data_IF_896209506188
#
_entry.id   IF_896209506188
#
_cell.length_a   1.000
_cell.length_b   1.000
_cell.length_c   1.000
_cell.angle_alpha   90.00
_cell.angle_beta   90.00
_cell.angle_gamma   90.00
#
_symmetry.space_group_name_H-M   'P 1'
#
loop_
_entity.id
_entity.type
_entity.pdbx_description
1 polymer ?
#
# COMPACT_ATOMS: atom_id res chain seq x y z
N UNK A 1 -7.36 79.42 -27.47
CA UNK A 1 -7.91 80.14 -26.15
C UNK A 1 -7.82 78.07 -25.41
N UNK A 2 -6.74 78.55 -24.69
CA UNK A 2 -6.71 76.63 -23.96
C UNK A 2 -7.13 76.13 -22.61
N UNK A 3 -7.79 75.75 -22.67
CA UNK A 3 -8.82 75.02 -21.46
C UNK A 3 -7.75 74.02 -20.74
N UNK A 4 -7.26 74.13 -19.68
CA UNK A 4 -6.80 73.40 -18.47
C UNK A 4 -8.12 72.48 -17.98
N UNK A 5 -7.57 71.51 -17.79
CA UNK A 5 -8.70 70.52 -17.17
C UNK A 5 -8.34 70.74 -15.21
N UNK A 6 -9.79 70.57 -14.79
CA UNK A 6 -9.96 70.75 -13.38
C UNK A 6 -8.88 69.92 -12.37
N UNK A 7 -8.23 70.25 -11.40
CA UNK A 7 -7.38 69.91 -10.17
C UNK A 7 -8.49 69.12 -8.97
N UNK A 8 -7.86 67.42 -9.27
CA UNK A 8 -8.73 66.53 -8.43
C UNK A 8 -8.30 66.41 -6.76
N UNK A 9 -9.08 66.91 -6.24
CA UNK A 9 -8.73 66.77 -4.51
C UNK A 9 -8.80 65.51 -4.00
N UNK A 10 -7.84 64.71 -3.29
CA UNK A 10 -7.62 63.14 -2.62
C UNK A 10 -8.69 63.31 -1.19
N UNK A 11 -9.09 62.41 -1.18
CA UNK A 11 -9.88 62.25 0.13
C UNK A 11 -8.84 62.24 1.54
N UNK A 12 -9.26 62.33 2.78
CA UNK A 12 -8.61 62.48 3.87
C UNK A 12 -8.95 61.27 4.18
N UNK A 13 -7.66 61.09 5.07
CA UNK A 13 -7.29 59.77 5.70
C UNK A 13 -7.37 60.42 6.97
N UNK A 14 -9.18 59.22 7.48
CA UNK A 14 -9.00 59.74 8.96
C UNK A 14 -8.52 58.29 9.85
N UNK A 15 -7.55 58.57 10.66
CA UNK A 15 -6.61 57.67 11.74
C UNK A 15 -7.91 57.81 12.54
N UNK A 16 -8.04 56.34 13.29
CA UNK A 16 -8.40 56.15 14.60
C UNK A 16 -7.31 54.50 15.17
N UNK A 17 -6.89 55.11 15.84
CA UNK A 17 -5.63 55.05 16.75
C UNK A 17 -6.36 53.43 18.01
N UNK A 18 -5.63 53.28 19.06
CA UNK A 18 -6.09 51.26 19.33
C UNK A 18 -6.51 51.38 20.53
N UNK A 19 -7.34 50.18 20.48
CA UNK A 19 -7.98 49.93 21.92
C UNK A 19 -7.19 48.50 22.54
N UNK A 20 -6.49 49.21 23.54
CA UNK A 20 -5.56 47.61 24.35
C UNK A 20 -6.86 46.71 25.13
N UNK A 21 -6.55 45.93 24.98
CA UNK A 21 -4.96 44.80 26.21
C UNK A 21 -6.29 44.75 26.82
N UNK A 22 -6.97 43.38 27.48
CA UNK A 22 -7.31 42.61 28.19
C UNK A 22 -7.09 41.70 28.15
N UNK A 23 -6.14 40.70 29.00
CA UNK A 23 -5.33 39.36 28.29
C UNK A 23 -5.58 38.33 29.92
N UNK A 24 -6.48 37.71 29.95
CA UNK A 24 -6.88 36.71 30.96
C UNK A 24 -6.38 35.28 30.94
N UNK A 25 -5.43 35.45 31.65
CA UNK A 25 -4.52 34.11 31.69
C UNK A 25 -5.63 33.42 32.64
N UNK A 26 -6.05 32.34 32.61
CA UNK A 26 -6.58 31.21 33.18
C UNK A 26 -6.01 30.16 33.30
N UNK A 27 -4.87 29.58 34.05
CA UNK A 27 -4.13 28.23 34.15
C UNK A 27 -5.41 27.57 34.48
N UNK A 28 -5.75 26.47 34.27
CA UNK A 28 -6.27 25.33 34.30
C UNK A 28 -4.42 24.56 34.14
N UNK A 29 -4.41 23.81 35.45
CA UNK A 29 -3.53 22.87 36.22
C UNK A 29 -4.27 21.55 35.65
N UNK A 30 -3.86 20.84 34.74
CA UNK A 30 -4.02 19.45 34.33
C UNK A 30 -3.34 18.55 35.70
N UNK A 31 -3.82 18.20 36.58
CA UNK A 31 -3.15 16.82 37.15
C UNK A 31 -3.48 15.77 36.78
N UNK A 32 -1.69 15.47 36.18
CA UNK A 32 -1.10 14.32 35.94
C UNK A 32 -1.80 12.50 36.55
N UNK A 33 -2.83 12.44 36.28
CA UNK A 33 -3.43 10.76 36.77
C UNK A 33 -2.82 9.89 36.50
N UNK A 34 -1.65 9.50 36.84
CA UNK A 34 -0.98 7.97 37.13
C UNK A 34 -2.45 6.92 36.97
N UNK A 35 -2.11 6.19 35.43
CA UNK A 35 -3.51 5.13 35.46
C UNK A 35 -2.22 4.04 35.95
N UNK A 36 -2.93 3.02 36.89
CA UNK A 36 -2.54 1.65 36.95
C UNK A 36 -2.28 1.15 35.77
N UNK A 37 -1.37 0.32 35.23
CA UNK A 37 -1.09 -0.85 34.22
C UNK A 37 -2.62 -1.95 34.35
N UNK A 38 -3.21 -1.63 33.36
CA UNK A 38 -4.00 -2.63 32.72
C UNK A 38 -3.97 -3.92 32.44
N UNK A 39 -4.31 -4.93 32.98
CA UNK A 39 -4.23 -6.31 32.51
C UNK A 39 -5.43 -6.69 31.53
N UNK A 40 -5.22 -7.05 29.96
CA UNK A 40 -6.30 -7.13 29.11
C UNK A 40 -6.73 -8.50 29.12
N UNK A 41 -7.76 -8.85 29.64
CA UNK A 41 -8.58 -10.43 29.66
C UNK A 41 -9.40 -10.37 28.60
N UNK A 42 -9.32 -11.11 27.04
CA UNK A 42 -10.12 -11.96 26.48
C UNK A 42 -10.69 -12.39 26.90
N UNK A 43 -11.76 -13.35 26.72
CA UNK A 43 -12.74 -14.62 26.58
C UNK A 43 -13.37 -14.40 25.46
N UNK A 44 -12.72 -15.39 24.71
CA UNK A 44 -13.78 -15.96 23.67
C UNK A 44 -14.62 -17.32 24.10
N UNK A 45 -16.07 -17.46 23.23
CA UNK A 45 -16.48 -18.05 23.15
C UNK A 45 -16.85 -19.00 22.07
N UNK A 46 -16.30 -20.45 21.93
CA UNK A 46 -16.09 -21.39 20.64
C UNK A 46 -16.85 -22.62 20.60
N UNK A 47 -18.25 -22.68 20.81
CA UNK A 47 -19.06 -23.63 21.23
C UNK A 47 -19.41 -23.73 22.92
N UNK A 48 -19.36 -24.82 23.31
CA UNK A 48 -19.81 -25.48 24.79
C UNK A 48 -18.39 -24.80 25.49
N UNK A 49 -16.79 -24.78 24.64
CA UNK A 49 -15.68 -24.78 25.25
C UNK A 49 -15.23 -23.04 25.61
N UNK A 50 -14.71 -22.75 26.94
CA UNK A 50 -13.94 -21.26 26.84
C UNK A 50 -12.85 -21.05 26.91
N UNK A 51 -12.21 -20.53 25.68
CA UNK A 51 -10.79 -20.32 25.96
C UNK A 51 -10.31 -18.77 26.62
N UNK A 52 -9.91 -18.72 27.47
CA UNK A 52 -9.14 -17.93 28.17
C UNK A 52 -7.74 -17.43 27.59
N UNK A 53 -7.28 -16.10 26.89
CA UNK A 53 -5.59 -16.17 27.11
C UNK A 53 -5.27 -15.02 27.99
N UNK A 54 -4.44 -14.72 28.50
CA UNK A 54 -3.46 -14.21 29.21
C UNK A 54 -2.47 -13.40 29.19
N UNK A 55 -1.98 -12.37 28.23
CA UNK A 55 -0.44 -12.13 28.18
C UNK A 55 0.59 -11.22 28.89
N UNK A 56 1.17 -11.49 29.68
CA UNK A 56 2.13 -11.02 30.51
C UNK A 56 3.46 -10.63 30.00
N UNK A 57 3.79 -9.39 29.52
CA UNK A 57 4.78 -8.50 28.77
C UNK A 57 5.86 -8.59 30.06
N UNK A 58 7.19 -9.85 29.72
CA UNK A 58 8.29 -10.07 30.76
C UNK A 58 8.80 -10.95 30.35
N UNK A 59 10.21 -10.34 29.72
CA UNK A 59 12.20 -11.15 29.72
C UNK A 59 12.07 -12.42 29.45
N UNK A 60 12.36 -13.07 28.57
CA UNK A 60 13.33 -14.06 28.33
C UNK A 60 13.06 -16.30 28.53
N UNK A 61 13.74 -16.78 27.59
CA UNK A 61 13.84 -18.00 27.21
C UNK A 61 12.96 -19.12 27.05
N UNK A 62 12.33 -19.55 25.93
CA UNK A 62 11.35 -20.76 26.10
C UNK A 62 11.89 -21.84 24.47
N UNK A 63 12.32 -22.53 24.82
CA UNK A 63 12.23 -23.95 23.57
C UNK A 63 11.08 -23.66 22.58
N UNK A 64 12.16 -24.04 21.50
CA UNK A 64 11.65 -23.57 19.89
C UNK A 64 10.97 -25.27 20.02
N UNK A 65 9.31 -25.06 20.05
CA UNK A 65 8.40 -26.25 19.63
C UNK A 65 8.27 -25.39 17.75
N UNK A 66 8.67 -26.81 17.33
CA UNK A 66 8.25 -26.57 16.12
C UNK A 66 7.00 -26.89 15.21
N UNK A 67 5.83 -26.16 15.24
CA UNK A 67 4.39 -26.48 14.71
C UNK A 67 4.68 -26.39 13.09
N UNK A 68 4.60 -27.81 12.57
CA UNK A 68 4.27 -27.63 10.88
C UNK A 68 3.18 -27.16 10.55
N UNK A 69 2.59 -26.32 10.15
CA UNK A 69 0.96 -26.77 9.40
C UNK A 69 0.55 -27.73 8.38
N UNK A 70 -0.30 -28.13 8.39
CA UNK A 70 -0.75 -29.21 7.34
C UNK A 70 0.31 -30.16 6.78
N UNK A 71 -0.40 -31.50 6.57
CA UNK A 71 0.25 -32.85 6.41
C UNK A 71 1.21 -32.75 5.00
N UNK A 72 2.39 -32.82 5.50
CA UNK A 72 3.43 -34.06 4.45
C UNK A 72 2.87 -35.17 4.95
N UNK A 73 3.26 -35.84 3.62
CA UNK A 73 2.66 -37.54 3.18
C UNK A 73 3.20 -37.92 3.79
N UNK A 74 2.72 -38.89 5.61
CA UNK A 74 3.64 -39.66 5.99
C UNK A 74 4.54 -40.86 5.66
N UNK A 75 4.47 -41.10 4.54
CA UNK A 75 5.50 -41.75 3.78
C UNK A 75 7.26 -41.40 3.62
N UNK A 76 7.01 -40.07 3.59
CA UNK A 76 8.10 -39.05 3.44
C UNK A 76 8.80 -39.13 4.42
N UNK A 77 8.16 -38.86 5.77
CA UNK A 77 9.08 -38.86 7.04
C UNK A 77 9.67 -40.52 7.55
N UNK A 78 8.57 -41.60 6.91
CA UNK A 78 9.12 -42.74 7.64
C UNK A 78 10.43 -43.47 7.16
N UNK A 79 10.37 -43.22 5.80
CA UNK A 79 11.34 -43.26 4.94
C UNK A 79 13.17 -42.53 4.97
N UNK A 80 12.94 -41.48 5.71
CA UNK A 80 14.24 -40.48 6.10
C UNK A 80 14.66 -41.52 7.30
N UNK A 81 13.51 -41.72 8.37
CA UNK A 81 13.94 -42.01 9.55
C UNK A 81 14.86 -43.87 9.91
N UNK A 82 14.39 -44.32 8.66
CA UNK A 82 14.64 -46.14 8.60
C UNK A 82 16.28 -45.93 7.98
N UNK A 83 16.43 -44.52 7.39
CA UNK A 83 17.94 -44.97 6.48
C UNK A 83 19.12 -44.05 7.58
N UNK A 84 18.62 -43.50 9.01
CA UNK A 84 19.37 -42.93 9.92
C UNK A 84 19.95 -44.60 10.39
N UNK A 85 19.03 -45.27 10.89
CA UNK A 85 19.31 -46.35 11.45
C UNK A 85 20.26 -47.76 11.12
N UNK A 86 20.78 -47.55 9.73
CA UNK A 86 21.22 -48.66 9.43
C UNK A 86 22.84 -48.60 8.89
N UNK A 87 23.06 -47.71 9.88
CA UNK A 87 25.01 -47.06 9.67
C UNK A 87 25.88 -48.49 10.28
N UNK A 88 25.82 -49.66 9.88
CA UNK A 88 27.04 -50.74 9.92
C UNK A 88 26.45 -52.23 9.85
N UNK A 89 26.69 -52.97 8.57
CA UNK A 89 26.10 -54.49 8.12
C UNK A 89 25.09 -54.58 7.36
N UNK A 90 26.02 -54.98 6.51
CA UNK A 90 25.20 -55.67 5.34
C UNK A 90 24.22 -57.10 5.14
N UNK A 91 23.17 -56.17 5.46
CA UNK A 91 21.88 -57.30 6.15
C UNK A 91 20.77 -56.72 5.03
N UNK A 92 19.99 -57.34 4.37
CA UNK A 92 18.73 -57.21 3.71
C UNK A 92 17.78 -56.45 3.79
N UNK A 93 17.39 -55.13 4.35
CA UNK A 93 16.21 -54.31 4.76
C UNK A 93 15.07 -54.92 4.19
N UNK A 94 14.90 -55.95 4.91
CA UNK A 94 13.08 -56.40 4.58
C UNK A 94 11.84 -55.85 5.25
N UNK A 95 11.71 -54.97 4.59
CA UNK A 95 10.10 -54.53 4.99
C UNK A 95 8.97 -54.96 4.78
N UNK A 96 8.51 -55.13 5.61
CA UNK A 96 6.87 -55.74 6.02
C UNK A 96 5.88 -55.21 5.54
N UNK A 97 5.32 -54.57 4.47
CA UNK A 97 4.64 -54.35 4.46
C UNK A 97 3.26 -55.17 4.27
N UNK A 98 2.38 -55.36 5.06
CA UNK A 98 1.29 -56.20 5.30
C UNK A 98 0.15 -55.05 4.29
N UNK A 99 -0.23 -55.50 3.35
CA UNK A 99 -0.64 -54.74 2.42
C UNK A 99 -1.61 -55.84 1.34
N UNK A 100 -2.48 -56.39 1.64
CA UNK A 100 -3.06 -57.03 0.36
C UNK A 100 -3.58 -56.62 -0.83
N UNK A 101 -3.22 -56.60 -2.09
CA UNK A 101 -4.14 -56.12 -3.38
C UNK A 101 -3.11 -55.62 -4.20
N UNK A 102 -3.05 -56.11 -4.96
CA UNK A 102 -2.50 -55.85 -6.51
C UNK A 102 -1.23 -55.03 -6.40
N UNK A 103 0.10 -55.38 -6.15
CA UNK A 103 1.31 -54.95 -6.10
C UNK A 103 2.21 -55.56 -7.13
N UNK A 104 2.29 -54.42 -8.21
CA UNK A 104 3.65 -54.80 -9.08
C UNK A 104 4.63 -54.05 -8.31
N UNK A 105 4.99 -54.55 -7.58
CA UNK A 105 6.35 -54.25 -6.54
C UNK A 105 8.29 -53.82 -7.88
N UNK A 106 7.81 -52.95 -8.21
CA UNK A 106 8.95 -52.88 -9.01
C UNK A 106 10.27 -52.36 -8.36
N UNK A 107 10.54 -53.65 -7.84
CA UNK A 107 12.20 -53.69 -6.65
C UNK A 107 13.52 -53.37 -7.56
N UNK A 108 14.04 -51.82 -7.73
CA UNK A 108 15.05 -51.81 -8.69
C UNK A 108 16.38 -52.20 -7.47
N UNK A 109 16.77 -53.82 -8.31
CA UNK A 109 17.97 -53.96 -7.45
C UNK A 109 19.24 -53.28 -8.30
N UNK A 110 19.92 -52.65 -7.48
CA UNK A 110 20.93 -52.34 -7.51
C UNK A 110 22.34 -52.88 -7.73
N UNK A 111 23.02 -53.17 -8.66
CA UNK A 111 24.46 -54.27 -8.30
C UNK A 111 25.41 -53.77 -7.67
N UNK A 112 25.34 -52.44 -7.70
CA UNK A 112 26.56 -51.65 -7.29
C UNK A 112 26.28 -50.63 -6.38
N UNK A 113 27.22 -50.26 -4.66
CA UNK A 113 26.54 -49.77 -4.12
C UNK A 113 26.90 -47.64 -4.65
N UNK A 114 27.62 -47.78 -5.32
CA UNK A 114 28.25 -46.63 -5.49
C UNK A 114 26.77 -45.75 -6.69
N UNK A 115 26.32 -46.74 -7.07
CA UNK A 115 25.08 -45.99 -7.82
C UNK A 115 23.62 -45.86 -6.99
N UNK A 116 23.70 -46.62 -6.37
CA UNK A 116 22.69 -46.16 -4.96
C UNK A 116 22.98 -44.94 -4.58
N UNK A 117 24.25 -44.89 -4.47
CA UNK A 117 24.79 -43.75 -3.83
C UNK A 117 24.10 -42.56 -4.37
N UNK A 118 24.78 -42.22 -5.80
CA UNK A 118 24.45 -41.55 -6.75
C UNK A 118 23.38 -41.00 -6.66
N UNK A 119 22.24 -42.09 -6.94
CA UNK A 119 20.65 -41.64 -6.63
C UNK A 119 20.27 -40.68 -5.97
N UNK A 120 20.45 -41.68 -4.74
CA UNK A 120 20.18 -40.83 -3.17
C UNK A 120 20.85 -39.15 -3.23
N UNK A 121 21.94 -38.90 -4.00
CA UNK A 121 22.49 -37.78 -3.70
C UNK A 121 21.91 -37.35 -5.12
N UNK A 122 21.79 -37.61 -5.54
CA UNK A 122 20.80 -36.62 -6.90
C UNK A 122 19.29 -36.43 -6.07
N UNK A 123 18.87 -37.61 -5.70
CA UNK A 123 17.26 -37.09 -4.73
C UNK A 123 17.63 -36.46 -3.90
N UNK A 124 18.30 -36.17 -3.45
CA UNK A 124 18.50 -35.04 -2.30
C UNK A 124 19.17 -33.67 -2.40
N UNK A 125 20.02 -33.95 -4.13
CA UNK A 125 19.92 -32.52 -4.58
C UNK A 125 18.45 -31.84 -5.58
N UNK A 126 17.77 -32.53 -5.86
CA UNK A 126 16.36 -32.46 -6.46
C UNK A 126 15.23 -31.66 -4.56
N UNK A 127 15.24 -32.65 -4.04
CA UNK A 127 14.24 -32.09 -2.97
C UNK A 127 14.73 -31.14 -2.03
N UNK A 128 16.17 -31.04 -2.20
CA UNK A 128 16.68 -29.87 -1.46
C UNK A 128 16.47 -28.62 -2.76
N UNK A 129 16.27 -28.58 -3.55
CA UNK A 129 15.56 -27.42 -4.45
C UNK A 129 14.78 -27.04 -4.27
N UNK A 130 13.71 -28.23 -4.43
CA UNK A 130 12.20 -27.69 -3.76
C UNK A 130 11.88 -27.10 -2.55
N UNK A 131 12.80 -27.67 -1.38
CA UNK A 131 12.73 -26.70 -0.19
C UNK A 131 13.00 -25.37 0.25
N UNK A 132 13.49 -24.95 -1.43
CA UNK A 132 13.92 -23.43 -1.38
C UNK A 132 12.79 -22.42 -1.83
N UNK A 133 11.60 -23.21 -2.39
CA UNK A 133 10.67 -22.32 -2.21
C UNK A 133 10.02 -21.78 -1.21
N UNK A 134 10.26 -20.51 -1.58
CA UNK A 134 9.04 -19.35 -0.90
C UNK A 134 8.43 -20.00 -0.03
N UNK A 135 9.52 -19.24 1.23
CA UNK A 135 8.44 -18.85 2.53
C UNK A 135 7.63 -17.51 1.90
N UNK A 136 6.20 -17.72 1.99
CA UNK A 136 5.39 -16.93 2.03
C UNK A 136 5.57 -15.86 2.86
N UNK A 137 6.41 -14.68 2.45
CA UNK A 137 6.79 -13.42 2.97
C UNK A 137 5.08 -12.66 3.23
N UNK A 138 5.24 -12.50 4.43
CA UNK A 138 3.41 -11.73 4.66
C UNK A 138 3.80 -10.36 3.87
N UNK A 139 2.95 -9.84 2.80
CA UNK A 139 2.97 -8.45 2.19
C UNK A 139 3.08 -7.20 3.25
N UNK A 140 4.70 -6.85 3.02
CA UNK A 140 4.95 -5.77 3.67
C UNK A 140 4.68 -4.84 3.33
N UNK A 141 3.95 -3.26 4.27
CA UNK A 141 3.32 -2.52 3.60
C UNK A 141 4.22 -0.97 4.23
N UNK A 142 4.45 -0.63 3.01
CA UNK A 142 5.34 0.88 2.79
C UNK A 142 4.27 1.89 3.13
N UNK A 143 5.02 3.10 3.38
CA UNK A 143 4.25 4.51 4.06
C UNK A 143 5.09 5.81 3.50
N UNK A 144 4.44 6.71 2.26
CA UNK A 144 5.61 7.63 2.11
C UNK A 144 4.17 8.71 2.38
N UNK A 145 4.80 10.05 2.75
CA UNK A 145 4.06 11.38 3.26
C UNK A 145 4.45 11.66 1.71
N UNK A 146 3.35 12.71 1.10
CA UNK A 146 3.35 13.47 0.12
C UNK A 146 4.73 14.18 0.17
N UNK A 147 5.98 14.66 -0.98
CA UNK A 147 6.81 14.85 -1.19
C UNK A 147 5.99 16.50 -1.47
N UNK A 148 5.21 16.88 -1.94
CA UNK A 148 4.64 18.32 -2.47
C UNK A 148 3.12 17.85 -3.21
N UNK A 149 2.20 19.04 -2.71
CA UNK A 149 0.62 18.99 -3.01
C UNK A 149 0.06 20.40 -3.34
N UNK A 150 -0.32 20.39 -4.11
CA UNK A 150 -1.04 21.20 -4.81
C UNK A 150 -2.50 21.64 -5.53
N UNK A 151 -2.80 22.63 -5.37
CA UNK A 151 -4.36 22.25 -6.51
C UNK A 151 -3.90 23.53 -8.07
N UNK A 152 -4.86 23.22 -9.09
CA UNK A 152 -4.68 24.21 -9.86
C UNK A 152 -6.10 24.42 -10.17
N UNK A 153 -6.15 25.92 -10.49
CA UNK A 153 -7.85 26.16 -10.87
C UNK A 153 -7.84 27.01 -12.19
N UNK A 154 -8.88 26.51 -12.72
CA UNK A 154 -9.27 27.48 -14.37
C UNK A 154 -9.76 28.34 -13.36
N UNK A 155 -10.59 28.87 -12.59
CA UNK A 155 -10.83 30.25 -12.07
C UNK A 155 -10.01 31.15 -11.97
N UNK A 156 -8.56 30.91 -11.53
CA UNK A 156 -7.67 31.70 -11.55
C UNK A 156 -6.40 31.20 -12.10
N UNK A 157 -5.95 31.35 -12.98
CA UNK A 157 -5.02 30.05 -13.76
C UNK A 157 -4.01 30.55 -13.50
N UNK A 158 -3.06 31.53 -13.42
CA UNK A 158 -1.84 32.07 -12.80
C UNK A 158 -1.74 32.34 -11.41
N UNK A 159 -2.98 31.60 -10.66
CA UNK A 159 -2.81 31.82 -9.41
C UNK A 159 -1.83 30.30 -8.88
N UNK A 160 -1.12 30.38 -7.93
CA UNK A 160 -0.01 29.20 -6.81
C UNK A 160 -0.94 28.98 -5.85
N UNK A 161 -1.33 27.47 -5.63
CA UNK A 161 -2.07 27.01 -4.16
C UNK A 161 -1.15 26.55 -3.49
N UNK A 162 0.30 26.35 -3.79
CA UNK A 162 1.00 24.72 -2.84
C UNK A 162 1.60 24.96 -1.75
N UNK A 163 0.46 26.18 -1.46
CA UNK A 163 1.21 26.83 0.15
C UNK A 163 -0.45 26.97 1.16
N UNK A 164 -1.32 26.72 0.28
CA UNK A 164 -2.76 26.26 0.44
C UNK A 164 -2.89 24.73 2.02
N UNK A 165 -3.42 25.34 3.03
CA UNK A 165 -3.77 24.06 3.76
C UNK A 165 -4.49 22.47 3.37
N UNK A 166 -5.18 22.92 1.97
CA UNK A 166 -5.78 22.23 1.06
C UNK A 166 -5.65 22.08 -0.32
N UNK A 167 -5.99 21.07 -0.54
CA UNK A 167 -5.95 20.12 -1.72
C UNK A 167 -7.32 20.12 -2.37
N UNK A 168 -8.14 21.16 -3.25
CA UNK A 168 -9.35 20.87 -3.50
C UNK A 168 -9.20 20.41 -5.05
N UNK A 169 -10.54 19.67 -5.05
CA UNK A 169 -10.61 18.61 -6.41
C UNK A 169 -12.48 19.21 -6.53
N UNK A 170 -12.70 19.55 -7.67
CA UNK A 170 -14.05 20.07 -7.58
C UNK A 170 -14.19 20.33 -9.06
N UNK A 171 -15.63 20.21 -9.32
CA UNK A 171 -15.75 21.32 -10.70
C UNK A 171 -17.68 21.57 -10.05
N UNK A 172 -17.53 23.02 -10.40
CA UNK A 172 -18.29 24.18 -10.66
C UNK A 172 -18.97 24.60 -11.95
N UNK A 173 -20.11 24.20 -12.86
CA UNK A 173 -19.95 24.92 -14.05
C UNK A 173 -18.89 24.59 -14.83
N UNK A 174 -18.03 25.42 -15.65
CA UNK A 174 -17.11 25.39 -16.06
C UNK A 174 -15.86 25.33 -15.16
N UNK A 175 -16.05 26.07 -13.86
CA UNK A 175 -14.70 25.84 -12.97
C UNK A 175 -14.58 24.65 -12.23
N UNK A 176 -12.80 24.38 -12.79
CA UNK A 176 -12.48 23.02 -12.05
C UNK A 176 -11.43 23.41 -11.39
N UNK A 177 -11.34 22.31 -10.46
CA UNK A 177 -9.96 22.92 -9.62
C UNK A 177 -9.27 21.15 -9.72
N UNK A 178 -8.37 21.06 -10.01
CA UNK A 178 -7.58 19.86 -9.90
C UNK A 178 -6.55 20.13 -9.08
N UNK A 179 -6.56 18.14 -8.36
CA UNK A 179 -5.45 18.57 -6.96
C UNK A 179 -4.02 17.31 -7.32
N UNK A 180 -3.36 17.97 -7.19
CA UNK A 180 -1.77 17.49 -7.68
C UNK A 180 -1.31 16.93 -6.29
N UNK A 181 -0.44 15.73 -6.56
CA UNK A 181 0.28 14.79 -5.50
C UNK A 181 1.63 14.35 -6.26
N UNK A 182 2.55 14.61 -5.08
CA UNK A 182 3.82 13.85 -6.02
C UNK A 182 4.55 13.31 -4.51
N UNK A 183 5.08 11.77 -4.77
CA UNK A 183 6.02 11.18 -3.46
C UNK A 183 7.22 10.43 -3.76
N UNK A 184 8.05 10.91 -3.10
CA UNK A 184 9.44 10.30 -3.42
C UNK A 184 9.25 8.51 -3.37
N UNK A 185 9.20 8.07 -3.99
CA UNK A 185 9.05 6.39 -3.92
C UNK A 185 10.50 6.07 -4.14
N UNK A 186 11.32 6.54 -5.80
CA UNK A 186 12.26 5.74 -5.87
C UNK A 186 13.67 5.83 -5.37
N UNK A 187 13.19 6.06 -4.04
CA UNK A 187 14.57 6.52 -3.05
C UNK A 187 14.23 5.29 -2.29
N UNK A 188 13.16 4.92 -1.56
CA UNK A 188 12.25 4.16 -0.75
C UNK A 188 11.87 2.73 -1.02
N UNK A 189 11.47 2.88 -2.00
CA UNK A 189 11.05 1.46 -2.74
C UNK A 189 11.81 0.11 -2.59
N UNK A 190 12.25 -0.79 -2.25
CA UNK A 190 13.74 -1.75 -2.19
C UNK A 190 13.60 -2.63 -3.82
N UNK A 191 14.52 -2.65 -4.45
CA UNK A 191 15.15 -2.97 -5.67
C UNK A 191 13.72 -4.31 -5.86
N UNK A 192 13.70 -4.81 -6.77
CA UNK A 192 13.18 -6.01 -7.18
C UNK A 192 11.87 -6.69 -6.52
N UNK A 193 11.50 -5.61 -5.29
CA UNK A 193 10.00 -5.97 -4.94
C UNK A 193 8.14 -5.68 -6.14
N UNK A 194 7.97 -6.57 -5.68
CA UNK A 194 6.99 -6.69 -6.34
C UNK A 194 6.00 -5.34 -5.71
N UNK A 195 5.55 -4.76 -6.36
CA UNK A 195 3.63 -4.02 -6.01
C UNK A 195 2.57 -5.16 -6.20
N UNK A 196 2.23 -5.38 -5.49
CA UNK A 196 0.69 -6.34 -5.17
C UNK A 196 -0.32 -4.82 -4.93
N UNK A 197 -0.43 -3.95 -4.24
CA UNK A 197 -1.21 -3.02 -4.50
C UNK A 197 -0.47 -1.48 -3.49
N UNK A 198 -1.50 -0.68 -4.79
CA UNK A 198 -0.88 0.90 -4.06
C UNK A 198 -2.10 2.04 -3.75
N UNK A 199 -2.75 2.40 -2.75
CA UNK A 199 -3.71 3.29 -2.18
C UNK A 199 -2.73 4.56 -1.91
N UNK A 200 -3.38 5.91 -1.97
CA UNK A 200 -3.43 7.14 -1.12
C UNK A 200 -4.39 7.05 -0.23
N UNK A 201 -3.87 7.35 1.52
CA UNK A 201 -5.14 7.68 2.42
C UNK A 201 -4.66 9.18 2.53
N UNK A 202 -6.21 10.03 1.66
CA UNK A 202 -6.22 11.69 1.82
C UNK A 202 -7.72 11.68 3.17
N UNK A 203 -7.05 12.78 4.12
CA UNK A 203 -8.25 13.04 5.01
C UNK A 203 -8.76 14.19 4.24
N UNK A 204 -10.49 14.29 4.31
CA UNK A 204 -11.32 15.12 3.90
C UNK A 204 -10.94 16.46 4.78
N UNK A 205 -10.50 17.76 4.67
CA UNK A 205 -10.71 19.22 5.09
C UNK A 205 -12.11 19.92 5.08
N UNK A 206 -12.76 19.73 3.76
CA UNK A 206 -13.55 20.52 3.36
C UNK A 206 -14.56 19.20 2.27
N UNK A 207 -15.96 19.75 2.21
CA UNK A 207 -16.62 19.19 0.77
C UNK A 207 -17.95 20.34 1.04
N UNK A 208 -18.47 20.32 -0.68
CA UNK A 208 -19.71 21.09 -0.92
C UNK A 208 -19.76 20.16 -2.27
N UNK A 209 -21.46 21.10 -2.37
CA UNK A 209 -22.59 21.22 -3.78
C UNK A 209 -23.11 19.32 -3.61
N UNK A 210 -23.72 19.24 -4.71
CA UNK A 210 -24.06 17.74 -4.85
C UNK A 210 -23.15 16.19 -4.71
N UNK A 211 -24.02 15.27 -4.06
CA UNK A 211 -23.33 14.38 -3.91
C UNK A 211 -24.96 13.79 -4.97
N UNK A 212 -24.42 12.20 -5.19
CA UNK A 212 -23.39 11.57 -5.38
C UNK A 212 -22.11 12.38 -6.41
N UNK A 213 -21.00 12.16 -5.81
CA UNK A 213 -19.71 12.67 -6.85
C UNK A 213 -19.28 11.94 -6.95
N UNK A 214 -17.67 11.78 -8.07
CA UNK A 214 -16.95 10.80 -8.55
C UNK A 214 -15.83 11.44 -8.60
N UNK A 215 -14.32 11.24 -7.60
CA UNK A 215 -13.27 11.69 -8.36
C UNK A 215 -12.39 10.93 -8.97
N UNK A 216 -11.55 10.88 -9.95
CA UNK A 216 -11.02 10.22 -10.69
C UNK A 216 -9.21 10.55 -10.82
N UNK A 217 -8.59 9.92 -10.48
CA UNK A 217 -7.03 9.82 -10.54
C UNK A 217 -6.27 9.46 -11.73
N UNK A 218 -5.46 10.14 -12.65
CA UNK A 218 -4.77 9.91 -13.18
C UNK A 218 -3.18 10.32 -12.63
N UNK A 219 -2.41 10.64 -13.73
CA UNK A 219 -0.93 10.24 -13.70
C UNK A 219 -0.55 11.66 -14.05
N UNK A 220 0.80 12.11 -13.31
CA UNK A 220 1.32 13.40 -13.88
C UNK A 220 2.48 12.29 -14.94
N UNK A 221 3.04 13.75 -16.15
CA UNK A 221 4.01 13.29 -16.85
C UNK A 221 4.73 13.60 -16.68
N UNK A 222 4.96 14.67 -15.95
CA UNK A 222 6.49 15.43 -15.66
C UNK A 222 6.55 15.97 -13.65
N UNK A 223 7.72 15.69 -13.71
CA UNK A 223 7.25 16.99 -12.07
C UNK A 223 6.62 18.68 -11.70
N UNK A 224 6.29 19.12 -10.63
CA UNK A 224 5.99 19.96 -10.54
C UNK A 224 6.37 20.78 -9.12
N UNK A 225 6.74 22.04 -9.67
CA UNK A 225 6.90 22.96 -8.43
C UNK A 225 5.70 23.40 -7.89
N UNK A 226 5.43 22.94 -6.68
CA UNK A 226 4.54 23.44 -5.07
C UNK A 226 4.63 24.71 -4.84
N UNK A 227 5.52 25.57 -5.09
CA UNK A 227 5.62 27.00 -5.06
C UNK A 227 5.36 27.79 -6.68
N UNK A 228 5.31 27.26 -7.60
CA UNK A 228 4.68 27.93 -8.56
C UNK A 228 4.09 27.20 -9.86
N UNK A 229 3.30 25.84 -9.91
CA UNK A 229 2.43 25.17 -10.19
C UNK A 229 1.09 26.15 -10.45
N UNK A 230 0.63 26.88 -11.53
CA UNK A 230 -0.57 27.34 -11.71
C UNK A 230 -1.20 26.34 -13.17
N UNK A 231 -2.37 26.78 -12.71
CA UNK A 231 -3.12 26.07 -14.08
C UNK A 231 -2.61 25.94 -15.91
N UNK A 232 -1.78 27.58 -15.60
CA UNK A 232 -0.86 27.66 -17.18
C UNK A 232 0.28 26.67 -17.06
N UNK A 233 0.96 26.30 -16.38
CA UNK A 233 2.50 25.66 -15.91
C UNK A 233 2.15 24.33 -15.78
N UNK A 234 0.73 23.85 -15.11
CA UNK A 234 0.44 22.22 -14.66
C UNK A 234 1.14 21.10 -15.80
N UNK A 235 2.17 20.34 -15.26
CA UNK A 235 2.69 19.30 -15.95
C UNK A 235 0.94 18.27 -16.29
N UNK A 236 1.33 18.07 -17.77
CA UNK A 236 0.61 17.20 -18.76
C UNK A 236 0.33 16.06 -17.68
N UNK A 237 -1.32 15.63 -17.68
CA UNK A 237 -1.68 14.59 -17.21
C UNK A 237 -2.09 13.36 -17.86
N UNK A 238 -2.19 12.38 -17.47
CA UNK A 238 -2.72 11.03 -18.29
C UNK A 238 -3.36 9.93 -17.59
N UNK A 239 -4.71 10.03 -18.23
CA UNK A 239 -5.62 8.84 -17.52
C UNK A 239 -5.79 7.42 -18.07
N UNK A 240 -4.65 7.03 -18.60
CA UNK A 240 -4.51 5.77 -19.35
C UNK A 240 -4.78 4.83 -18.39
N UNK A 241 -4.24 4.95 -16.95
CA UNK A 241 -4.22 4.06 -16.04
C UNK A 241 -4.98 4.71 -14.99
N UNK A 242 -6.52 5.15 -15.36
CA UNK A 242 -7.20 5.77 -14.07
C UNK A 242 -8.04 4.88 -12.93
N UNK A 243 -8.14 5.25 -12.12
CA UNK A 243 -9.21 4.65 -10.75
C UNK A 243 -10.13 5.76 -10.45
N UNK A 244 -11.34 5.39 -10.10
CA UNK A 244 -12.27 5.75 -9.82
C UNK A 244 -12.52 6.09 -8.09
N UNK A 245 -12.97 7.02 -7.59
CA UNK A 245 -13.60 6.68 -5.91
C UNK A 245 -14.92 7.41 -5.87
N UNK A 246 -15.93 6.79 -5.48
CA UNK A 246 -17.18 7.28 -5.71
C UNK A 246 -17.37 7.88 -3.99
N UNK A 247 -18.40 8.80 -3.61
CA UNK A 247 -18.45 9.56 -2.63
C UNK A 247 -20.14 9.93 -2.96
N UNK A 248 -21.34 8.63 -2.85
CA UNK A 248 -21.98 8.27 -2.43
C UNK A 248 -22.92 9.61 -1.44
N UNK A 249 -22.41 9.83 -0.78
CA UNK A 249 -23.00 11.03 -0.13
C UNK A 249 -21.45 12.01 0.28
N UNK A 250 -22.27 13.29 0.86
CA UNK A 250 -21.18 14.33 1.24
C UNK A 250 -20.15 13.88 2.63
N UNK A 251 -19.14 13.62 2.40
CA UNK A 251 -18.23 13.57 3.14
C UNK A 251 -17.23 14.46 4.65
N UNK A 252 -17.71 13.76 5.70
CA UNK A 252 -17.39 15.19 6.82
C UNK A 252 -16.01 15.04 6.75
N UNK A 253 -15.59 16.42 7.51
CA UNK A 253 -14.06 17.04 8.09
C UNK A 253 -13.73 15.62 8.72
N UNK A 254 -12.41 15.02 8.38
CA UNK A 254 -11.52 14.44 9.40
C UNK A 254 -11.97 12.64 8.27
N UNK A 255 -13.08 12.58 7.48
CA UNK A 255 -13.28 11.32 6.94
C UNK A 255 -11.73 11.31 5.65
N UNK A 256 -11.60 9.49 6.66
CA UNK A 256 -10.37 9.08 5.57
C UNK A 256 -10.93 8.28 4.44
N UNK A 257 -10.08 8.90 3.18
CA UNK A 257 -10.87 8.28 1.93
C UNK A 257 -9.11 7.88 1.38
N UNK A 258 -9.61 6.24 0.96
CA UNK A 258 -8.70 5.96 0.05
C UNK A 258 -8.52 5.59 -1.64
N UNK A 259 -7.98 5.90 -2.13
CA UNK A 259 -7.99 6.20 -3.51
C UNK A 259 -6.48 5.02 -4.35
N UNK A 260 -7.48 4.00 -4.77
CA UNK A 260 -6.70 2.67 -5.46
C UNK A 260 -5.57 3.55 -6.54
N UNK A 261 -4.33 3.51 -6.28
CA UNK A 261 -3.19 3.91 -7.28
C UNK A 261 -1.98 2.98 -7.99
N UNK A 262 -3.33 1.43 -8.08
CA UNK A 262 -1.89 0.46 -7.61
C UNK A 262 -1.54 0.45 -9.81
N UNK A 263 -2.89 0.51 -10.25
CA UNK A 263 -2.10 1.17 -12.12
C UNK A 263 -1.12 2.09 -12.20
N UNK A 264 -1.69 3.63 -11.41
CA UNK A 264 -0.16 4.18 -11.72
C UNK A 264 0.51 3.93 -11.83
N UNK A 265 0.83 3.58 -10.26
CA UNK A 265 2.23 3.51 -9.46
C UNK A 265 2.95 1.88 -10.16
N UNK A 266 1.97 0.93 -10.75
CA UNK A 266 2.57 0.37 -11.67
C UNK A 266 3.06 0.42 -13.25
N UNK A 267 2.48 1.61 -13.92
CA UNK A 267 2.87 2.48 -14.95
C UNK A 267 3.43 3.33 -15.14
N UNK A 268 4.03 4.05 -13.98
CA UNK A 268 4.84 5.17 -13.62
C UNK A 268 6.36 4.07 -13.23
N UNK A 269 6.46 3.34 -12.81
CA UNK A 269 7.71 1.76 -12.97
C UNK A 269 7.98 1.54 -14.10
N UNK A 270 6.75 0.93 -14.83
CA UNK A 270 6.94 0.65 -16.11
C UNK A 270 7.43 1.67 -17.55
N UNK A 271 6.88 3.07 -17.31
CA UNK A 271 7.55 3.78 -17.78
C UNK A 271 9.45 4.49 -17.58
N UNK A 272 10.07 3.59 -16.65
CA UNK A 272 11.14 3.85 -16.21
C UNK A 272 11.80 5.08 -16.25
N UNK A 273 10.74 6.40 -15.80
CA UNK A 273 10.88 7.40 -15.06
C UNK A 273 11.36 7.19 -13.78
N UNK A 274 12.63 8.20 -13.83
CA UNK A 274 13.33 8.51 -12.51
C UNK A 274 12.89 9.56 -11.57
N UNK A 275 11.95 10.28 -11.89
CA UNK A 275 11.51 11.60 -11.38
C UNK A 275 10.53 11.08 -10.01
N UNK A 276 9.48 12.25 -9.44
CA UNK A 276 9.02 11.55 -8.15
C UNK A 276 7.59 11.15 -8.93
N UNK A 277 6.81 10.27 -8.26
CA UNK A 277 5.52 9.37 -8.59
C UNK A 277 4.31 10.67 -8.51
N UNK A 278 3.83 11.42 -9.31
CA UNK A 278 2.81 12.55 -9.63
C UNK A 278 1.74 12.00 -10.15
N UNK A 279 0.40 12.17 -9.29
CA UNK A 279 -0.73 12.30 -9.54
C UNK A 279 -1.84 12.86 -9.74
N UNK A 280 -2.69 13.21 -10.07
CA UNK A 280 -3.80 13.90 -10.44
C UNK A 280 -5.08 13.80 -9.78
N UNK A 281 -5.91 14.53 -9.10
CA UNK A 281 -7.05 14.27 -8.88
C UNK A 281 -8.03 15.04 -9.60
N UNK A 282 -8.89 14.64 -10.31
CA UNK A 282 -9.94 15.55 -10.93
C UNK A 282 -11.65 14.83 -10.37
N UNK A 283 -12.75 15.62 -10.89
CA UNK A 283 -13.93 15.46 -10.84
C UNK A 283 -14.16 14.83 -11.72
N UNK A 284 -14.74 13.62 -11.44
CA UNK A 284 -15.26 12.60 -13.25
C UNK A 284 -16.24 13.31 -14.02
N UNK A 285 -16.51 13.19 -15.19
CA UNK A 285 -16.97 13.79 -16.21
C UNK A 285 -18.54 13.80 -15.83
N UNK A 286 -19.17 13.28 -14.93
CA UNK A 286 -20.59 13.11 -14.18
C UNK A 286 -20.77 13.67 -13.34
N UNK A 287 -19.77 14.18 -12.71
CA UNK A 287 -20.30 14.52 -11.16
C UNK A 287 -20.86 16.07 -11.92
N UNK A 288 -21.55 16.47 -10.97
CA UNK A 288 -22.45 17.78 -11.00
C UNK A 288 -21.35 19.05 -10.20
N UNK A 289 -22.37 20.01 -9.89
CA UNK A 289 -21.68 20.61 -8.97
C UNK A 289 -21.55 20.41 -7.62
N UNK A 290 -19.74 19.70 -7.27
CA UNK A 290 -19.28 19.43 -6.51
C UNK A 290 -18.16 19.70 -6.01
N UNK A 291 -17.65 19.59 -4.70
CA UNK A 291 -15.82 19.80 -4.34
C UNK A 291 -16.11 19.10 -3.46
N UNK A 292 -14.43 18.80 -3.28
CA UNK A 292 -13.64 18.20 -2.15
C UNK A 292 -12.31 18.72 -2.01
N UNK A 293 -12.39 19.48 -0.42
CA UNK A 293 -10.83 19.45 -0.37
C UNK A 293 -10.10 18.40 0.50
N UNK A 294 -9.36 18.44 0.32
CA UNK A 294 -8.07 17.06 1.34
C UNK A 294 -7.21 18.01 2.19
N UNK A 295 -6.88 17.61 3.30
CA UNK A 295 -6.20 18.02 4.15
C UNK A 295 -4.31 18.00 3.21
N UNK A 296 -3.78 19.38 2.93
CA UNK A 296 -2.64 19.37 2.80
C UNK A 296 -1.51 18.82 3.35
N UNK A 297 -0.06 18.79 3.36
CA UNK A 297 1.00 18.62 4.24
C UNK A 297 0.95 19.95 5.12
N UNK A 298 0.55 21.22 4.98
CA UNK A 298 0.73 22.11 5.24
C UNK A 298 -0.62 21.97 6.27
N UNK A 299 -1.62 21.34 6.50
CA UNK A 299 -2.28 21.46 7.14
C UNK A 299 -2.42 21.11 8.71
N UNK A 300 -2.98 22.33 9.64
CA UNK A 300 -2.04 22.07 11.22
C UNK A 300 -3.43 20.84 11.91
N UNK A 301 -4.32 20.63 11.32
CA UNK A 301 -5.35 20.02 11.87
C UNK A 301 -5.32 18.65 11.62
N UNK A 302 -5.01 18.06 10.11
CA UNK A 302 -5.40 17.08 9.88
C UNK A 302 -4.10 16.42 9.23
N UNK A 303 -3.93 15.02 9.23
CA UNK A 303 -2.76 14.64 8.45
C UNK A 303 -2.79 14.91 6.61
N UNK A 304 -1.56 15.40 6.38
CA UNK A 304 -1.24 15.59 4.75
C UNK A 304 -1.28 14.34 4.00
N UNK A 305 -1.58 14.26 2.96
CA UNK A 305 -1.76 12.75 2.45
C UNK A 305 -0.71 11.69 1.91
N UNK A 306 -0.88 10.66 2.88
CA UNK A 306 -0.02 9.30 2.82
C UNK A 306 -0.39 8.25 1.53
N UNK A 307 0.88 7.85 0.87
CA UNK A 307 0.79 6.65 -0.13
C UNK A 307 0.96 5.54 0.97
N UNK A 308 0.31 4.29 0.58
CA UNK A 308 0.56 2.97 1.33
C UNK A 308 0.81 2.43 -0.07
N UNK A 309 2.30 1.73 0.11
CA UNK A 309 2.28 0.49 -0.98
C UNK A 309 2.42 -0.90 -0.21
N UNK A 310 1.71 -2.06 -0.85
CA UNK A 310 1.90 -3.36 -0.22
C UNK A 310 3.01 -3.95 -1.10
N UNK A 311 3.55 -4.70 -0.68
CA UNK A 311 4.68 -5.05 -1.63
C UNK A 311 4.99 -7.20 -0.97
N UNK A 312 5.46 -7.71 -1.89
CA UNK A 312 6.09 -9.07 -1.20
C UNK A 312 7.23 -9.24 -1.99
N UNK A 313 8.01 -10.06 -1.18
CA UNK A 313 9.80 -10.24 -1.53
C UNK A 313 10.13 -10.84 -2.79
N UNK A 314 11.07 -10.26 -3.54
CA UNK A 314 11.17 -11.20 -5.16
C UNK A 314 11.52 -13.07 -4.89
N UNK A 315 10.80 -13.62 -5.86
CA UNK A 315 10.86 -14.93 -5.56
C UNK A 315 9.87 -15.59 -4.94
N UNK A 316 8.81 -14.98 -4.76
CA UNK A 316 7.71 -15.38 -4.58
C UNK A 316 6.26 -15.63 -5.08
N UNK A 317 6.73 -15.54 -6.64
CA UNK A 317 5.39 -15.31 -7.64
C UNK A 317 5.73 -16.40 -7.92
N UNK A 318 4.65 -17.30 -6.83
CA UNK A 318 4.09 -18.67 -7.61
C UNK A 318 3.49 -18.32 -9.01
N UNK A 319 3.98 -18.91 -10.47
CA UNK A 319 2.98 -18.89 -11.41
C UNK A 319 1.77 -19.81 -11.17
N UNK A 320 0.75 -18.55 -10.63
CA UNK A 320 -0.38 -19.72 -10.99
C UNK A 320 -0.59 -19.93 -12.44
N UNK A 321 -0.38 -20.37 -13.21
CA UNK A 321 -1.12 -21.27 -14.12
C UNK A 321 -2.33 -21.76 -13.98
N UNK A 322 -3.67 -20.99 -14.60
CA UNK A 322 -4.50 -20.84 -14.98
C UNK A 322 -5.04 -22.61 -15.33
N UNK A 323 -5.71 -23.53 -14.51
CA UNK A 323 -5.72 -25.21 -15.38
C UNK A 323 -6.69 -25.04 -17.08
N UNK A 324 -6.58 -23.70 -17.28
CA UNK A 324 -7.35 -23.56 -18.75
C UNK A 324 -6.34 -23.25 -19.84
N UNK A 325 -5.19 -23.19 -20.02
CA UNK A 325 -4.62 -22.82 -21.00
C UNK A 325 -3.80 -23.96 -21.72
N UNK A 326 -4.60 -24.82 -22.12
CA UNK A 326 -3.93 -25.61 -22.95
C UNK A 326 -2.50 -24.81 -24.09
N UNK A 327 -1.44 -24.85 -23.81
CA UNK A 327 -0.65 -25.00 -24.70
C UNK A 327 -0.63 -26.23 -25.91
N UNK A 328 -1.13 -25.57 -26.99
CA UNK A 328 -1.37 -26.40 -28.64
C UNK A 328 0.33 -25.94 -28.82
N UNK A 329 1.22 -27.21 -28.81
CA UNK A 329 2.32 -27.41 -29.66
C UNK A 329 1.84 -27.42 -31.13
N UNK A 330 2.21 -26.59 -31.91
CA UNK A 330 2.63 -26.49 -33.07
C UNK A 330 3.89 -27.13 -33.45
N UNK A 331 3.96 -28.28 -33.93
CA UNK A 331 5.42 -29.25 -34.59
C UNK A 331 5.34 -28.20 -36.22
N UNK A 332 6.85 -27.61 -36.24
CA UNK A 332 6.29 -27.50 -37.81
C UNK A 332 7.02 -28.27 -38.13
N UNK A 333 6.55 -28.59 -39.39
CA UNK A 333 7.31 -29.28 -40.65
C UNK A 333 8.13 -28.83 -41.31
#
# INVERSE_FOLDING_TARGET
>A
MENSPPEVKPPVSESSEPGQSAMLKTARSTKILERPSETFRRKLHVGDGVIETRARCGTLFGKSVIHTPAPLNPLICKSLVSFWQTGRGAESLKIWNRYPGSGQEAAMSFKSYRVAWVMVALSLIIVSSFALLASSGDPTTFKVSAAGDAYVSTANPTAAYGKGTDVWVSKVGSVENWGYLSFDIASKLPAGVAVVRARIRLLVDQSYGAFPAQTVAGRLLADFNEATVTYNTAPAATFDASTNTVFDKRPMLGFTVFVDVTKQLQAWRSSGQRTLFGLVLTMGPATANAGIAFASRENSLLDGPVLQIFTVPPGQYGYSISPRETFGVRSAN
#
